data_IF_885241142884
#
_entry.id   IF_885241142884
#
_cell.length_a   1.000
_cell.length_b   1.000
_cell.length_c   1.000
_cell.angle_alpha   90.00
_cell.angle_beta   90.00
_cell.angle_gamma   90.00
#
_symmetry.space_group_name_H-M   'P 1'
#
loop_
_entity.id
_entity.type
_entity.pdbx_description
1 polymer ?
#
# COMPACT_ATOMS: atom_id res chain seq x y z
N UNK A 1 -14.69 -17.12 2.45
CA UNK A 1 -15.38 -16.42 1.74
C UNK A 1 -14.10 -15.40 1.31
N UNK A 2 -13.29 -15.20 0.35
CA UNK A 2 -12.78 -14.43 -0.11
C UNK A 2 -13.45 -13.28 -0.63
N UNK A 3 -13.52 -12.37 0.00
CA UNK A 3 -13.43 -10.80 -0.58
C UNK A 3 -13.12 -10.54 -1.30
N UNK A 4 -13.60 -10.68 -2.69
CA UNK A 4 -13.66 -10.24 -4.17
C UNK A 4 -12.17 -8.85 -4.36
N UNK A 5 -12.93 -7.86 -3.46
CA UNK A 5 -12.65 -6.73 -3.25
C UNK A 5 -11.27 -6.41 -3.02
N UNK A 6 -10.32 -7.72 -2.36
CA UNK A 6 -9.34 -7.37 -2.11
C UNK A 6 -8.43 -8.48 -3.13
N UNK A 7 -8.26 -7.35 -4.38
CA UNK A 7 -6.91 -8.27 -5.29
C UNK A 7 -6.06 -8.51 -4.83
N UNK A 8 -5.74 -9.70 -3.89
CA UNK A 8 -5.30 -10.29 -2.64
C UNK A 8 -3.55 -10.44 -3.38
N UNK A 9 -3.14 -9.32 -5.04
CA UNK A 9 -1.18 -9.23 -4.56
C UNK A 9 -0.53 -8.96 -3.41
N UNK A 10 0.65 -9.56 -3.66
CA UNK A 10 1.22 -9.07 -2.21
C UNK A 10 1.52 -7.78 -2.45
N UNK A 11 0.80 -6.83 -3.50
CA UNK A 11 1.20 -5.39 -3.27
C UNK A 11 -0.10 -4.76 -2.79
N UNK A 12 -0.92 -5.36 -2.10
CA UNK A 12 -2.34 -4.88 -1.60
C UNK A 12 -1.96 -4.44 0.09
N UNK A 13 -2.89 -3.76 0.28
CA UNK A 13 -2.63 -3.38 2.09
C UNK A 13 -4.28 -4.77 2.50
N UNK A 14 -2.83 -5.14 3.70
CA UNK A 14 -3.85 -6.38 4.04
C UNK A 14 -4.65 -5.80 5.41
N UNK A 15 -4.46 -4.55 5.66
CA UNK A 15 -5.12 -3.89 6.91
C UNK A 15 -6.51 -3.44 5.89
N UNK A 16 -7.75 -3.52 6.90
CA UNK A 16 -8.79 -2.95 6.90
C UNK A 16 -9.19 -2.06 7.09
N UNK A 17 -9.68 -0.87 6.84
CA UNK A 17 -10.06 0.54 7.32
C UNK A 17 -11.61 0.69 6.85
N UNK A 18 -12.07 0.92 7.78
CA UNK A 18 -13.51 0.61 7.86
C UNK A 18 -14.41 2.07 8.03
N UNK A 19 -13.24 3.10 8.98
CA UNK A 19 -13.20 4.51 9.11
C UNK A 19 -11.94 5.02 8.39
N UNK A 20 -12.14 6.38 7.78
CA UNK A 20 -11.04 7.21 7.36
C UNK A 20 -10.09 7.44 8.94
N UNK A 21 -10.11 7.34 9.92
CA UNK A 21 -9.37 7.47 11.08
C UNK A 21 -8.84 6.41 11.30
N UNK A 22 -9.50 4.90 10.85
CA UNK A 22 -8.23 3.91 10.81
C UNK A 22 -7.79 3.61 9.60
N UNK A 23 -7.78 4.20 8.34
CA UNK A 23 -6.74 4.53 7.11
C UNK A 23 -5.53 4.89 7.66
N UNK A 24 -5.22 5.92 8.07
CA UNK A 24 -4.13 6.33 8.87
C UNK A 24 -3.40 5.51 9.54
N UNK A 25 -3.75 4.77 10.37
CA UNK A 25 -3.15 3.47 11.05
C UNK A 25 -3.11 2.28 9.85
N UNK A 26 -3.99 2.08 9.23
CA UNK A 26 -3.87 0.86 8.65
C UNK A 26 -2.53 1.15 7.69
N UNK A 27 -2.79 2.16 7.08
CA UNK A 27 -1.44 2.81 5.69
C UNK A 27 0.12 2.46 6.55
N UNK A 28 -0.44 3.33 7.88
CA UNK A 28 1.32 3.18 8.51
C UNK A 28 1.64 1.69 9.25
N UNK A 29 0.46 1.05 9.61
CA UNK A 29 1.26 -0.75 9.61
C UNK A 29 1.17 -0.98 8.26
N UNK A 30 0.99 -0.90 7.45
CA UNK A 30 1.23 -1.32 6.05
C UNK A 30 2.85 -1.05 6.05
N UNK A 31 3.20 0.12 5.86
CA UNK A 31 4.10 0.85 5.84
C UNK A 31 5.83 0.00 6.74
N UNK A 32 4.73 0.05 7.74
CA UNK A 32 5.93 -0.75 8.91
C UNK A 32 6.10 -2.09 8.94
N UNK A 33 5.18 -2.83 8.43
CA UNK A 33 5.34 -4.40 8.52
C UNK A 33 5.05 -5.23 7.02
N UNK A 34 4.68 -4.72 5.81
CA UNK A 34 4.69 -5.40 4.99
C UNK A 34 5.46 -4.72 3.65
N UNK A 35 5.12 -3.48 3.67
CA UNK A 35 6.30 -3.10 2.56
C UNK A 35 7.47 -2.71 2.74
N UNK A 36 8.32 -2.63 3.74
CA UNK A 36 9.86 -3.37 3.61
C UNK A 36 10.02 -4.78 3.38
N UNK A 37 9.57 -5.58 3.31
CA UNK A 37 9.38 -7.03 2.73
C UNK A 37 9.17 -6.79 2.01
N UNK A 38 8.71 -6.17 0.54
CA UNK A 38 8.33 -6.29 -0.40
C UNK A 38 9.45 -5.73 -1.82
N UNK A 39 9.84 -6.78 -2.91
CA UNK A 39 10.42 -6.72 -4.00
C UNK A 39 10.56 -5.29 -4.75
N UNK A 40 9.92 -4.01 -4.19
CA UNK A 40 9.29 -2.76 -4.17
C UNK A 40 10.59 -2.18 -5.68
N UNK A 41 11.61 -2.82 -5.79
CA UNK A 41 12.67 -2.03 -6.79
C UNK A 41 11.77 -2.66 -8.42
N UNK A 42 10.91 -4.07 -7.84
CA UNK A 42 9.84 -3.77 -9.53
C UNK A 42 9.17 -3.02 -9.88
N UNK A 43 8.99 -2.08 -8.90
CA UNK A 43 8.08 -1.36 -9.30
C UNK A 43 8.02 0.14 -10.12
N UNK A 44 9.66 0.21 -10.05
CA UNK A 44 10.31 0.87 -10.77
C UNK A 44 9.45 1.40 -12.15
N UNK A 45 9.15 2.57 -12.57
CA UNK A 45 8.87 2.86 -14.11
C UNK A 45 7.62 2.49 -14.63
N UNK A 46 6.55 1.59 -13.06
CA UNK A 46 5.61 0.98 -13.70
C UNK A 46 4.14 2.36 -12.77
N UNK A 47 3.14 2.24 -13.30
CA UNK A 47 1.83 3.20 -12.45
C UNK A 47 1.20 2.01 -11.52
N UNK A 48 1.09 2.55 -10.43
CA UNK A 48 0.36 1.66 -9.27
C UNK A 48 -1.05 2.51 -9.48
N UNK A 49 -2.00 0.98 -9.10
CA UNK A 49 -3.59 1.37 -9.17
C UNK A 49 -4.14 1.03 -7.48
N UNK A 50 -4.85 1.82 -6.81
CA UNK A 50 -5.03 0.90 -5.89
C UNK A 50 -7.07 1.63 -5.39
N UNK A 51 -7.79 0.82 -5.22
CA UNK A 51 -8.80 1.47 -4.90
C UNK A 51 -9.13 2.59 -3.32
N UNK A 52 -8.21 2.49 -3.08
CA UNK A 52 -8.11 3.60 -1.79
C UNK A 52 -8.60 4.89 -2.21
N UNK A 53 -9.80 5.83 -0.97
CA UNK A 53 -9.82 7.02 -1.81
C UNK A 53 -8.42 8.28 -2.18
N UNK A 54 -8.42 8.41 -3.16
CA UNK A 54 -7.40 9.88 -3.48
C UNK A 54 -6.97 10.82 -2.65
N UNK A 55 -8.33 11.56 -2.18
CA UNK A 55 -7.83 12.36 -0.44
C UNK A 55 -7.42 12.28 0.68
N UNK A 56 -7.31 10.13 1.18
CA UNK A 56 -6.67 10.31 2.22
C UNK A 56 -5.62 9.45 1.70
N UNK A 57 -4.82 8.98 2.81
CA UNK A 57 -3.83 7.95 2.78
C UNK A 57 -4.11 6.98 1.81
N UNK A 58 -2.97 6.40 1.08
CA UNK A 58 -3.39 4.88 0.00
C UNK A 58 -1.54 4.56 0.48
N UNK A 59 -1.94 2.92 0.40
CA UNK A 59 -0.88 2.24 0.22
C UNK A 59 0.38 2.47 -1.19
N UNK A 60 -0.63 2.95 -2.04
CA UNK A 60 0.49 3.14 -3.25
C UNK A 60 1.18 4.11 -2.99
N UNK A 61 1.42 5.64 -2.11
CA UNK A 61 2.01 6.36 -2.02
C UNK A 61 3.63 5.61 -1.14
N UNK A 62 3.17 4.72 -0.45
CA UNK A 62 4.47 4.08 0.33
C UNK A 62 5.15 3.23 -0.79
N UNK A 63 4.52 2.55 -1.22
CA UNK A 63 5.28 1.83 -2.68
C UNK A 63 5.58 3.00 -3.44
N UNK A 64 4.97 4.18 -3.76
CA UNK A 64 6.07 5.12 -4.85
C UNK A 64 7.30 5.42 -4.25
N UNK A 65 7.10 5.45 -2.97
CA UNK A 65 7.91 6.35 -2.05
C UNK A 65 9.70 5.72 -2.03
N UNK A 66 8.69 4.04 -1.30
CA UNK A 66 10.17 3.74 -1.44
C UNK A 66 10.36 2.68 -2.85
N UNK A 67 9.66 2.48 -4.01
CA UNK A 67 10.10 2.45 -4.83
C UNK A 67 10.99 3.49 -6.02
N UNK A 68 10.62 4.80 -5.45
CA UNK A 68 11.46 5.66 -6.23
C UNK A 68 13.08 6.40 -5.09
N UNK A 69 12.42 6.25 -4.11
CA UNK A 69 13.52 6.86 -3.37
C UNK A 69 14.91 5.95 -3.04
N UNK A 70 16.04 6.50 -3.15
CA UNK A 70 17.39 5.77 -3.08
C UNK A 70 17.31 4.98 -1.31
N UNK A 71 17.27 3.93 -1.58
CA UNK A 71 17.46 2.93 -0.24
C UNK A 71 18.94 3.80 0.29
N UNK A 72 18.79 4.14 1.22
CA UNK A 72 20.25 4.75 1.85
C UNK A 72 20.82 3.24 2.90
#
# INVERSE_FOLDING_TARGET
MIDTWRRPTRWGNPYVSRTDADRVHAVAWYAAHIAPHLPVHELRGRDLACWCPLDQPCHADVLLALANGSTN
#
